data_IF_496440457729
#
_entry.id   IF_496440457729
#
_cell.length_a   1.000
_cell.length_b   1.000
_cell.length_c   1.000
_cell.angle_alpha   90.00
_cell.angle_beta   90.00
_cell.angle_gamma   90.00
#
_symmetry.space_group_name_H-M   'P 1'
#
loop_
_entity.id
_entity.type
_entity.pdbx_description
1 polymer ?
#
# COMPACT_ATOMS: atom_id res chain seq x y z
N UNK A 1 20.50 -39.49 6.48
CA UNK A 1 19.63 -40.09 5.57
C UNK A 1 19.27 -39.01 4.68
N UNK A 2 19.75 -39.47 3.52
CA UNK A 2 19.23 -38.43 2.60
C UNK A 2 18.16 -37.88 2.28
N UNK A 3 17.62 -37.04 2.52
CA UNK A 3 16.31 -36.29 1.89
C UNK A 3 16.06 -36.60 0.71
N UNK A 4 14.30 -37.11 0.13
CA UNK A 4 13.80 -37.41 -0.74
C UNK A 4 13.57 -36.09 -2.04
N UNK A 5 13.94 -36.25 -3.31
CA UNK A 5 14.18 -34.98 -3.84
C UNK A 5 12.51 -34.84 -4.79
N UNK A 6 12.69 -34.20 -4.20
CA UNK A 6 10.61 -33.45 -4.71
C UNK A 6 10.95 -33.50 -6.60
N UNK A 7 10.25 -34.38 -7.32
CA UNK A 7 10.83 -33.99 -8.39
C UNK A 7 9.70 -32.52 -9.09
N UNK A 8 10.93 -31.77 -9.83
CA UNK A 8 10.02 -30.70 -10.42
C UNK A 8 10.84 -29.30 -9.44
N UNK A 9 11.18 -29.76 -8.03
CA UNK A 9 11.51 -28.29 -7.16
C UNK A 9 13.20 -28.43 -7.42
N UNK A 10 13.72 -27.08 -7.18
CA UNK A 10 15.00 -26.91 -6.75
C UNK A 10 15.31 -28.19 -5.26
N UNK A 11 16.78 -27.98 -5.51
CA UNK A 11 17.64 -29.12 -4.36
C UNK A 11 17.87 -27.65 -2.73
N UNK A 12 17.43 -26.85 -2.75
CA UNK A 12 17.49 -26.37 -1.89
C UNK A 12 16.14 -25.88 -1.35
N UNK A 13 14.82 -26.28 -1.68
CA UNK A 13 13.67 -25.67 -1.26
C UNK A 13 13.44 -26.57 -0.05
N UNK A 14 13.46 -25.56 1.18
CA UNK A 14 13.15 -25.74 2.65
C UNK A 14 11.90 -25.36 2.37
N UNK A 15 11.07 -25.79 3.44
CA UNK A 15 9.67 -26.03 3.75
C UNK A 15 9.75 -24.49 5.22
N UNK A 16 9.87 -23.21 5.06
CA UNK A 16 9.94 -22.41 5.52
C UNK A 16 8.17 -22.18 5.97
N UNK A 17 8.48 -23.23 7.51
CA UNK A 17 7.49 -23.24 8.90
C UNK A 17 7.72 -22.34 9.80
N UNK A 18 8.28 -20.91 9.16
CA UNK A 18 7.94 -19.83 10.10
C UNK A 18 6.72 -19.27 10.42
N UNK A 19 5.82 -19.46 11.61
CA UNK A 19 4.47 -19.03 11.71
C UNK A 19 4.12 -17.79 11.21
N UNK A 20 5.10 -16.87 10.54
CA UNK A 20 5.16 -15.62 10.16
C UNK A 20 4.60 -15.88 8.34
N UNK A 21 5.34 -16.80 8.03
CA UNK A 21 5.59 -17.16 6.63
C UNK A 21 4.35 -17.13 6.16
N UNK A 22 3.27 -18.26 6.50
CA UNK A 22 2.25 -18.77 6.39
C UNK A 22 1.14 -17.52 6.56
N UNK A 23 0.93 -16.94 7.55
CA UNK A 23 0.29 -15.77 7.71
C UNK A 23 0.28 -14.37 7.11
N UNK A 24 1.75 -14.42 6.48
CA UNK A 24 2.23 -12.90 5.50
C UNK A 24 1.68 -13.88 4.31
N UNK A 25 1.51 -15.16 3.79
CA UNK A 25 0.89 -15.59 2.37
C UNK A 25 -0.78 -15.61 2.41
N UNK A 26 -1.68 -15.93 3.39
CA UNK A 26 -2.71 -16.00 4.07
C UNK A 26 -3.37 -14.37 4.30
N UNK A 27 -2.49 -13.47 4.65
CA UNK A 27 -3.27 -12.14 4.72
C UNK A 27 -3.39 -11.40 3.29
N UNK A 28 -3.94 -11.97 2.46
CA UNK A 28 -4.84 -11.42 0.80
C UNK A 28 -5.65 -10.46 1.68
N UNK A 29 -5.63 -9.41 2.31
CA UNK A 29 -6.31 -8.57 2.85
C UNK A 29 -6.87 -8.17 1.44
N UNK A 30 -8.23 -8.89 1.15
CA UNK A 30 -9.05 -8.37 -0.25
C UNK A 30 -10.05 -6.93 -0.02
N UNK A 31 -9.04 -6.20 0.62
CA UNK A 31 -9.71 -4.63 0.74
C UNK A 31 -8.72 -3.28 0.65
N UNK A 32 -8.86 -2.32 0.18
CA UNK A 32 -8.08 -0.90 -0.10
C UNK A 32 -7.13 -0.83 0.89
N UNK A 33 -5.37 -1.24 0.77
CA UNK A 33 -4.75 -0.59 2.12
C UNK A 33 -4.66 0.59 2.39
N UNK A 34 -5.48 1.07 2.84
CA UNK A 34 -4.85 2.93 3.46
C UNK A 34 -3.82 2.76 4.76
N UNK A 35 -2.92 3.75 4.23
CA UNK A 35 -1.77 3.73 4.86
C UNK A 35 -1.52 5.36 4.73
N UNK A 36 -1.05 5.76 5.80
CA UNK A 36 -0.35 6.98 6.50
C UNK A 36 1.20 7.22 5.18
N UNK A 37 0.64 8.90 4.50
CA UNK A 37 1.90 8.96 3.47
C UNK A 37 2.30 9.92 3.99
N UNK A 38 3.41 10.38 4.09
CA UNK A 38 4.19 11.73 4.76
C UNK A 38 3.56 12.60 3.07
N UNK A 39 2.97 14.06 3.43
CA UNK A 39 2.94 14.52 2.27
C UNK A 39 4.43 14.75 0.97
N UNK A 40 5.46 14.48 1.93
CA UNK A 40 6.56 14.83 0.92
C UNK A 40 6.71 13.44 0.00
N UNK A 41 5.92 12.90 0.05
CA UNK A 41 6.14 11.50 -0.97
C UNK A 41 4.79 11.45 -2.14
N UNK A 42 3.98 12.41 -1.92
CA UNK A 42 3.05 12.95 -3.12
C UNK A 42 3.07 14.00 -3.97
N UNK A 43 3.48 13.32 -5.16
CA UNK A 43 3.25 14.56 -6.24
C UNK A 43 2.07 14.65 -6.73
N UNK A 44 2.15 16.26 -7.00
CA UNK A 44 0.28 16.33 -8.36
C UNK A 44 0.31 14.91 -9.03
N UNK A 45 -0.94 14.94 -9.26
CA UNK A 45 -1.83 13.96 -10.41
C UNK A 45 -1.31 14.66 -11.48
N UNK A 46 -0.54 13.68 -12.63
CA UNK A 46 -0.47 14.45 -14.04
C UNK A 46 -1.14 14.85 -14.61
N UNK A 47 -2.35 13.86 -14.16
CA UNK A 47 -3.85 13.79 -15.05
C UNK A 47 -5.03 14.90 -14.59
N UNK A 48 -4.77 16.01 -13.60
CA UNK A 48 -5.39 16.73 -13.06
C UNK A 48 -6.27 17.32 -13.84
N UNK A 49 -7.23 17.43 -13.94
CA UNK A 49 -8.33 17.67 -14.59
C UNK A 49 -8.77 19.31 -14.26
N UNK A 50 -9.47 19.44 -12.71
CA UNK A 50 -9.20 20.61 -12.24
C UNK A 50 -8.06 21.74 -12.40
N UNK A 51 -8.59 22.60 -13.00
CA UNK A 51 -7.11 23.67 -13.68
C UNK A 51 -7.48 24.94 -12.53
N UNK A 52 -8.47 25.18 -11.68
CA UNK A 52 -8.63 26.06 -10.97
C UNK A 52 -9.24 25.41 -9.37
N UNK A 53 -8.85 25.87 -8.15
CA UNK A 53 -9.16 25.26 -6.88
C UNK A 53 -10.19 26.55 -5.90
N UNK A 54 -10.33 27.84 -6.67
CA UNK A 54 -11.19 28.62 -5.93
C UNK A 54 -10.69 28.85 -4.64
N UNK A 55 -11.32 29.31 -3.72
CA UNK A 55 -11.70 28.98 -2.20
C UNK A 55 -11.60 27.85 -2.05
N UNK A 56 -10.66 27.64 -0.69
CA UNK A 56 -9.78 26.47 -0.25
C UNK A 56 -9.96 26.36 2.04
N UNK A 57 -10.46 27.67 2.13
CA UNK A 57 -10.29 28.01 3.36
C UNK A 57 -11.78 27.13 4.48
N UNK A 58 -12.59 26.94 3.56
CA UNK A 58 -13.71 26.28 4.52
C UNK A 58 -13.17 24.61 4.61
N UNK A 59 -12.62 24.20 3.45
CA UNK A 59 -12.21 22.69 3.33
C UNK A 59 -10.78 22.62 3.71
N UNK A 60 -10.22 23.89 4.41
CA UNK A 60 -8.91 23.69 5.22
C UNK A 60 -9.43 23.91 6.82
N UNK A 61 -10.31 24.64 6.83
CA UNK A 61 -11.00 24.60 8.41
C UNK A 61 -11.33 23.72 9.27
N UNK A 62 -12.45 22.79 7.76
CA UNK A 62 -13.19 21.72 8.38
C UNK A 62 -11.63 20.19 8.86
N UNK A 63 -11.26 20.08 7.48
CA UNK A 63 -10.14 19.54 7.72
C UNK A 63 -9.24 19.32 9.56
N UNK A 64 -8.97 21.12 9.46
CA UNK A 64 -8.12 21.03 10.73
C UNK A 64 -9.11 20.64 12.23
N UNK A 65 -10.28 20.55 11.56
CA UNK A 65 -11.34 20.45 13.00
C UNK A 65 -12.05 18.97 12.88
N UNK A 66 -12.35 17.89 11.89
CA UNK A 66 -12.91 16.86 11.49
C UNK A 66 -12.09 15.52 11.44
N UNK A 67 -10.25 16.14 10.58
CA UNK A 67 -9.51 15.63 10.25
C UNK A 67 -9.98 15.30 8.70
N UNK A 68 -9.46 14.40 8.02
CA UNK A 68 -9.20 13.56 6.37
C UNK A 68 -10.69 12.47 6.86
N UNK A 69 -12.03 13.17 6.31
CA UNK A 69 -12.61 11.94 6.43
C UNK A 69 -12.80 10.58 5.16
N UNK A 70 -12.22 11.41 4.45
CA UNK A 70 -11.69 10.18 3.31
C UNK A 70 -10.08 9.99 2.71
N UNK A 71 -9.58 9.10 2.85
CA UNK A 71 -8.84 8.81 2.25
C UNK A 71 -8.40 9.08 0.45
N UNK A 72 -7.14 9.94 0.25
CA UNK A 72 -6.84 10.30 -1.47
C UNK A 72 -6.50 8.99 -1.37
N UNK A 73 -6.56 9.32 -3.02
CA UNK A 73 -6.32 7.97 -3.93
C UNK A 73 -5.07 8.11 -4.61
N UNK A 74 -3.90 6.91 -3.95
CA UNK A 74 -2.45 7.28 -5.16
C UNK A 74 -2.07 6.34 -5.67
N UNK A 75 -1.19 6.32 -6.25
CA UNK A 75 -0.49 5.29 -6.94
C UNK A 75 0.79 5.32 -6.88
N UNK A 76 1.74 4.08 -6.83
CA UNK A 76 3.04 4.16 -6.90
C UNK A 76 3.65 4.63 -7.71
N UNK A 77 5.20 5.14 -7.70
CA UNK A 77 5.35 5.82 -8.89
C UNK A 77 6.97 5.93 -8.12
N UNK A 78 7.94 5.55 -8.96
CA UNK A 78 9.43 5.21 -9.33
C UNK A 78 9.55 4.90 -7.77
N UNK A 79 9.08 3.46 -7.40
CA UNK A 79 9.58 3.31 -6.01
C UNK A 79 8.96 4.24 -4.35
N UNK A 80 8.32 5.27 -4.99
CA UNK A 80 7.81 6.11 -4.09
C UNK A 80 5.93 6.59 -3.95
#
# INVERSE_FOLDING_TARGET
MQKARKTGLPDDITMRHDNHYVDLIEEKLYGPRIRMISINKIDPSPHQARTELGDIEELMASIKEKGILQPIIVREKNGR
#
